data_IF_854668665300
#
_entry.id   IF_854668665300
#
_cell.length_a   1.000
_cell.length_b   1.000
_cell.length_c   1.000
_cell.angle_alpha   90.00
_cell.angle_beta   90.00
_cell.angle_gamma   90.00
#
_symmetry.space_group_name_H-M   'P 1'
#
loop_
_entity.id
_entity.type
_entity.pdbx_description
1 polymer ?
#
# COMPACT_ATOMS: atom_id res chain seq x y z
N UNK A 1 19.57 14.43 0.19
CA UNK A 1 18.72 13.44 0.56
C UNK A 1 18.29 13.18 2.04
N UNK A 2 17.40 13.16 2.40
CA UNK A 2 16.88 13.13 4.07
C UNK A 2 16.49 11.77 3.49
N UNK A 3 16.47 11.06 4.82
CA UNK A 3 16.10 9.11 5.03
C UNK A 3 14.37 9.58 4.34
N UNK A 4 13.59 9.90 4.31
CA UNK A 4 12.47 10.61 4.03
C UNK A 4 12.08 10.36 2.38
N UNK A 5 12.96 11.61 2.07
CA UNK A 5 13.18 11.53 0.60
C UNK A 5 13.74 10.09 -0.52
N UNK A 6 14.17 9.53 0.76
CA UNK A 6 14.63 7.75 0.01
C UNK A 6 13.53 6.84 -0.23
N UNK A 7 12.39 7.07 0.78
CA UNK A 7 11.62 6.27 0.52
C UNK A 7 10.34 6.54 -0.41
N UNK A 8 10.85 7.87 -1.54
CA UNK A 8 10.15 7.86 -2.61
C UNK A 8 10.55 7.75 -4.15
N UNK A 9 12.45 7.04 -3.58
CA UNK A 9 13.40 7.03 -4.94
C UNK A 9 12.86 5.80 -5.31
N UNK A 10 13.52 5.23 -7.09
CA UNK A 10 13.27 4.43 -7.48
C UNK A 10 14.20 2.95 -6.77
N UNK A 11 15.17 3.42 -6.39
CA UNK A 11 15.55 2.53 -5.89
C UNK A 11 15.65 1.74 -4.31
N UNK A 12 14.59 2.56 -3.65
CA UNK A 12 13.98 2.03 -2.21
C UNK A 12 12.50 0.97 -2.76
N UNK A 13 11.57 2.06 -4.19
CA UNK A 13 10.39 1.61 -4.21
C UNK A 13 11.10 0.36 -5.09
N UNK A 14 12.23 -0.31 -5.37
CA UNK A 14 12.67 -1.49 -6.29
C UNK A 14 12.57 -2.26 -5.08
N UNK A 15 13.86 -2.51 -3.82
CA UNK A 15 14.08 -2.83 -2.93
C UNK A 15 12.38 -3.25 -1.99
N UNK A 16 11.61 -2.43 -2.01
CA UNK A 16 10.41 -2.57 -1.00
C UNK A 16 9.53 -3.84 -1.83
N UNK A 17 9.43 -3.73 -3.20
CA UNK A 17 8.87 -4.51 -3.53
C UNK A 17 9.77 -5.78 -4.20
N UNK A 18 10.78 -6.33 -3.70
CA UNK A 18 11.55 -6.89 -3.64
C UNK A 18 11.61 -7.69 -2.16
N UNK A 19 11.62 -7.16 -1.01
CA UNK A 19 11.18 -7.60 0.29
C UNK A 19 9.54 -7.88 0.35
N UNK A 20 8.82 -7.17 -0.35
CA UNK A 20 7.26 -8.05 0.04
C UNK A 20 7.87 -9.20 -0.78
N UNK A 21 7.82 -9.40 -2.41
CA UNK A 21 7.88 -10.01 -2.87
C UNK A 21 8.35 -11.60 -1.90
N UNK A 22 9.33 -11.49 -1.46
CA UNK A 22 10.54 -12.63 -0.63
C UNK A 22 9.37 -13.29 0.92
N UNK A 23 8.71 -12.10 1.19
CA UNK A 23 7.86 -12.35 2.27
C UNK A 23 6.55 -12.69 1.34
N UNK A 24 6.23 -13.34 0.29
CA UNK A 24 5.24 -13.61 -0.30
C UNK A 24 3.90 -12.84 -0.35
N UNK A 25 4.10 -11.46 -0.55
CA UNK A 25 2.79 -10.34 -0.19
C UNK A 25 2.40 -10.31 1.13
N UNK A 26 2.40 -11.10 2.25
CA UNK A 26 1.94 -11.22 3.81
C UNK A 26 2.68 -9.98 4.23
N UNK A 27 1.95 -10.00 6.05
CA UNK A 27 2.40 -9.64 6.83
C UNK A 27 3.18 -10.68 7.79
N UNK A 28 4.62 -10.58 7.94
CA UNK A 28 5.24 -12.16 8.53
C UNK A 28 4.98 -11.97 10.40
N UNK A 29 4.33 -11.41 10.88
CA UNK A 29 3.72 -11.50 12.18
C UNK A 29 2.35 -12.27 12.22
N UNK A 30 1.19 -12.00 11.62
CA UNK A 30 0.01 -11.88 11.14
C UNK A 30 -0.14 -12.78 10.13
N UNK A 31 0.25 -13.14 9.11
CA UNK A 31 0.41 -13.67 7.50
C UNK A 31 -1.74 -13.05 6.90
N UNK A 32 -1.70 -11.83 7.04
CA UNK A 32 -2.47 -11.25 6.56
C UNK A 32 -1.98 -10.45 5.20
N UNK A 33 -2.67 -10.66 3.94
CA UNK A 33 -1.84 -10.59 2.65
C UNK A 33 -2.30 -8.78 2.29
N UNK A 34 -1.45 -8.49 1.69
CA UNK A 34 -1.24 -7.56 0.80
C UNK A 34 -2.51 -6.85 -0.02
N UNK A 35 -3.67 -6.01 0.00
CA UNK A 35 -4.86 -5.56 -0.55
C UNK A 35 -4.47 -5.66 -2.04
N UNK A 36 -5.43 -5.95 -2.80
CA UNK A 36 -4.93 -6.17 -4.00
C UNK A 36 -5.90 -4.87 -4.91
N UNK A 37 -6.51 -4.18 -3.67
CA UNK A 37 -7.64 -2.78 -3.80
C UNK A 37 -6.79 -1.85 -3.30
N UNK A 38 -5.72 -1.65 -2.79
CA UNK A 38 -4.91 -0.50 -2.30
C UNK A 38 -5.08 0.64 -3.79
N UNK A 39 -4.79 1.66 -3.31
CA UNK A 39 -3.94 2.34 -4.50
C UNK A 39 -5.74 3.30 -5.20
N UNK A 40 -6.79 2.93 -4.66
CA UNK A 40 -7.88 3.34 -5.24
C UNK A 40 -7.92 5.30 -5.55
N UNK A 41 -8.35 5.14 -6.91
CA UNK A 41 -8.18 6.62 -6.86
C UNK A 41 -9.44 7.63 -6.10
N UNK A 42 -8.86 8.47 -5.16
CA UNK A 42 -10.01 9.10 -4.74
C UNK A 42 -10.86 10.04 -5.49
N UNK A 43 -10.11 10.45 -7.07
CA UNK A 43 -11.00 10.88 -8.48
C UNK A 43 -11.94 10.43 -8.57
N UNK A 44 -12.01 9.09 -9.17
CA UNK A 44 -12.81 8.08 -9.48
C UNK A 44 -14.07 7.43 -8.32
N UNK A 45 -13.34 7.34 -7.38
CA UNK A 45 -14.41 6.71 -5.88
C UNK A 45 -14.14 5.07 -5.74
N UNK A 46 -15.36 4.88 -5.21
CA UNK A 46 -15.71 3.74 -4.81
C UNK A 46 -17.34 3.66 -5.85
N UNK A 47 -18.04 2.99 -6.31
CA UNK A 47 -18.74 2.98 -7.32
C UNK A 47 -19.81 1.81 -7.19
N UNK A 48 -20.96 2.04 -6.85
CA UNK A 48 -22.10 0.62 -6.94
C UNK A 48 -22.47 0.67 -8.64
N UNK A 49 -23.35 -0.44 -8.62
CA UNK A 49 -23.63 -0.80 -9.96
C UNK A 49 -24.52 0.27 -10.23
N UNK A 50 -25.22 0.68 -9.50
CA UNK A 50 -26.41 1.78 -9.44
C UNK A 50 -25.85 3.06 -9.71
N UNK A 51 -24.63 3.94 -8.79
CA UNK A 51 -23.96 5.06 -9.37
C UNK A 51 -23.20 5.18 -10.48
N UNK A 52 -22.65 3.98 -11.19
CA UNK A 52 -22.24 3.59 -12.13
C UNK A 52 -23.11 3.67 -13.37
N UNK A 53 -24.45 3.53 -13.63
CA UNK A 53 -25.46 3.79 -14.13
C UNK A 53 -25.69 5.15 -14.30
N UNK A 54 -26.06 5.87 -12.84
CA UNK A 54 -26.65 7.10 -12.97
C UNK A 54 -25.44 7.84 -13.62
N UNK A 55 -24.11 7.62 -13.95
CA UNK A 55 -23.08 8.18 -14.12
C UNK A 55 -22.92 8.05 -15.51
N UNK A 56 -23.95 7.55 -16.56
CA UNK A 56 -24.16 7.03 -17.51
C UNK A 56 -23.04 5.77 -18.34
N UNK A 57 -22.62 5.29 -17.15
CA UNK A 57 -21.90 4.31 -17.52
C UNK A 57 -22.51 2.65 -17.60
N UNK A 58 -21.74 2.00 -18.76
CA UNK A 58 -23.00 0.69 -19.49
C UNK A 58 -21.48 -0.15 -18.97
N UNK A 59 -22.21 -1.64 -18.74
CA UNK A 59 -20.89 -2.64 -18.60
C UNK A 59 -21.68 -3.87 -18.97
N UNK A 60 -20.70 -4.23 -19.56
CA UNK A 60 -20.86 -5.43 -20.49
C UNK A 60 -19.65 -6.79 -19.54
N UNK A 61 -20.31 -7.94 -19.07
CA UNK A 61 -19.78 -8.80 -18.31
C UNK A 61 -18.96 -9.50 -19.65
N UNK A 62 -17.62 -9.85 -19.48
CA UNK A 62 -16.91 -10.39 -20.21
C UNK A 62 -17.21 -12.43 -20.07
N UNK A 63 -17.74 -12.97 -21.17
CA UNK A 63 -17.63 -14.41 -21.60
C UNK A 63 -17.32 -15.11 -20.32
N UNK A 64 -18.03 -15.79 -19.15
CA UNK A 64 -17.88 -16.62 -18.39
C UNK A 64 -16.67 -16.54 -17.36
N UNK A 65 -17.08 -15.30 -16.51
CA UNK A 65 -15.45 -14.32 -15.86
C UNK A 65 -16.26 -13.14 -15.24
N UNK A 66 -16.05 -12.47 -14.05
CA UNK A 66 -16.18 -11.56 -13.35
C UNK A 66 -15.36 -9.96 -13.84
N UNK A 67 -14.99 -10.31 -15.06
CA UNK A 67 -14.59 -9.26 -15.22
C UNK A 67 -15.58 -8.39 -16.08
N UNK A 68 -15.48 -7.26 -16.44
CA UNK A 68 -16.49 -5.98 -17.56
C UNK A 68 -15.76 -5.78 -18.52
N UNK A 69 -16.25 -5.00 -19.34
CA UNK A 69 -16.41 -3.26 -20.46
C UNK A 69 -17.03 -2.87 -20.09
N UNK A 70 -16.11 -1.33 -19.22
CA UNK A 70 -17.50 -0.63 -18.93
C UNK A 70 -17.16 0.67 -20.39
N UNK A 71 -18.19 1.00 -20.64
CA UNK A 71 -18.41 1.81 -21.60
C UNK A 71 -18.87 3.23 -20.89
N UNK A 72 -18.47 4.64 -21.54
CA UNK A 72 -19.21 6.28 -21.68
C UNK A 72 -18.65 6.57 -22.59
N UNK A 73 -20.24 7.07 -23.57
CA UNK A 73 -19.81 7.35 -24.70
C UNK A 73 -19.34 6.80 -25.53
N UNK A 74 -18.38 7.39 -26.29
CA UNK A 74 -17.64 6.71 -27.17
C UNK A 74 -16.37 6.12 -26.31
N UNK A 75 -15.91 6.04 -25.38
CA UNK A 75 -15.02 5.14 -24.55
C UNK A 75 -15.40 3.97 -24.00
N UNK A 76 -14.42 3.10 -24.03
CA UNK A 76 -14.26 1.77 -23.12
C UNK A 76 -13.05 1.71 -22.50
N UNK A 77 -13.54 0.76 -21.33
CA UNK A 77 -12.35 0.63 -20.83
C UNK A 77 -12.64 -1.23 -20.36
N UNK A 78 -11.49 -1.88 -19.88
CA UNK A 78 -11.37 -3.07 -19.17
C UNK A 78 -11.29 -2.59 -17.50
N UNK A 79 -12.39 -3.37 -17.06
CA UNK A 79 -12.74 -3.60 -15.50
C UNK A 79 -12.22 -4.99 -15.33
N UNK A 80 -11.16 -5.19 -14.01
CA UNK A 80 -10.69 -6.55 -13.96
C UNK A 80 -11.04 -6.39 -12.54
N UNK A 81 -11.57 -8.44 -12.38
CA UNK A 81 -12.21 -8.36 -10.77
C UNK A 81 -10.94 -8.50 -10.28
N UNK A 82 -11.45 -7.95 -8.66
CA UNK A 82 -10.15 -8.63 -7.61
C UNK A 82 -11.14 -9.28 -6.49
N UNK A 83 -10.75 -10.72 -6.55
CA UNK A 83 -11.10 -11.94 -5.94
C UNK A 83 -11.24 -13.17 -6.36
N UNK A 84 -11.38 -14.30 -4.93
CA UNK A 84 -11.58 -15.19 -5.25
C UNK A 84 -12.45 -16.67 -5.82
N UNK A 85 -13.41 -15.32 -5.63
CA UNK A 85 -14.88 -16.44 -6.29
C UNK A 85 -14.76 -16.74 -7.92
N UNK A 86 -14.81 -17.87 -8.15
CA UNK A 86 -15.33 -18.87 -9.25
C UNK A 86 -16.60 -18.74 -9.99
N UNK A 87 -17.42 -18.72 -8.84
CA UNK A 87 -18.58 -18.37 -9.52
C UNK A 87 -19.11 -17.41 -10.12
N UNK A 88 -20.03 -17.07 -10.90
CA UNK A 88 -20.30 -15.89 -11.35
C UNK A 88 -21.21 -14.69 -10.20
N UNK A 89 -20.79 -13.05 -10.21
CA UNK A 89 -21.15 -12.69 -9.25
C UNK A 89 -22.46 -11.71 -9.53
N UNK A 90 -23.49 -11.61 -9.29
CA UNK A 90 -24.58 -10.96 -9.37
C UNK A 90 -23.57 -9.39 -9.86
N UNK A 91 -23.79 -8.63 -10.64
CA UNK A 91 -23.77 -6.85 -10.96
C UNK A 91 -23.88 -5.89 -9.92
N UNK A 92 -24.66 -6.16 -9.60
CA UNK A 92 -25.19 -5.48 -8.16
C UNK A 92 -24.84 -5.67 -7.14
N UNK A 93 -24.39 -6.71 -6.98
CA UNK A 93 -23.20 -6.94 -5.45
C UNK A 93 -21.75 -6.96 -5.98
N UNK A 94 -21.12 -5.99 -6.70
CA UNK A 94 -20.02 -5.42 -7.13
C UNK A 94 -20.21 -4.09 -7.20
N UNK A 95 -18.86 -3.44 -6.41
CA UNK A 95 -18.03 -2.19 -6.44
C UNK A 95 -17.28 -2.10 -7.26
N UNK A 96 -17.38 -0.82 -8.08
CA UNK A 96 -16.26 -0.64 -9.15
C UNK A 96 -15.32 0.67 -8.74
N UNK A 97 -14.28 0.58 -9.14
CA UNK A 97 -13.16 1.55 -8.74
C UNK A 97 -12.46 2.27 -9.77
N UNK A 98 -11.03 3.10 -9.97
CA UNK A 98 -10.07 2.99 -10.38
C UNK A 98 -8.73 2.85 -9.61
N UNK A 99 -8.07 1.58 -9.92
CA UNK A 99 -6.68 1.51 -9.85
C UNK A 99 -5.74 2.07 -9.66
N UNK A 100 -4.75 2.92 -8.73
CA UNK A 100 -3.33 2.68 -9.82
C UNK A 100 -2.37 1.83 -9.83
N UNK A 101 -1.61 1.58 -10.71
CA UNK A 101 -0.70 0.78 -10.47
C UNK A 101 0.59 1.05 -10.90
N UNK A 102 1.41 0.76 -9.51
CA UNK A 102 2.96 1.59 -9.75
C UNK A 102 3.44 0.08 -10.59
N UNK A 103 4.02 0.16 -11.73
CA UNK A 103 4.84 -0.57 -13.10
C UNK A 103 6.32 0.03 -13.27
N UNK A 104 7.53 -0.24 -12.60
CA UNK A 104 8.69 0.20 -12.54
C UNK A 104 9.38 0.72 -14.02
N UNK A 105 8.22 0.83 -15.48
CA UNK A 105 8.96 0.84 -16.55
C UNK A 105 7.27 1.04 -17.50
N UNK A 106 6.13 1.67 -16.66
CA UNK A 106 5.04 1.69 -17.86
C UNK A 106 4.22 2.80 -16.96
N UNK A 107 4.10 4.13 -18.27
CA UNK A 107 3.24 5.56 -17.87
C UNK A 107 2.71 4.93 -16.70
N UNK A 108 2.09 5.48 -15.70
CA UNK A 108 0.95 5.77 -14.71
C UNK A 108 -0.39 5.81 -15.09
N UNK A 109 -0.45 4.30 -15.02
CA UNK A 109 -1.99 4.38 -15.50
C UNK A 109 -3.20 3.44 -14.03
N UNK A 110 -3.94 4.35 -14.31
CA UNK A 110 -4.80 4.11 -13.72
C UNK A 110 -5.76 2.80 -14.60
N UNK A 111 -5.82 1.72 -13.95
CA UNK A 111 -6.98 0.94 -14.44
C UNK A 111 -8.26 0.74 -13.66
N UNK A 112 -9.18 0.36 -14.41
CA UNK A 112 -10.74 -0.13 -13.82
C UNK A 112 -10.76 -1.68 -13.02
N UNK A 113 -11.01 -1.43 -11.63
CA UNK A 113 -11.04 -2.75 -11.17
C UNK A 113 -12.75 -2.57 -10.39
N UNK A 114 -12.97 -3.89 -10.31
CA UNK A 114 -14.72 -4.27 -9.81
C UNK A 114 -14.31 -5.13 -8.26
N UNK A 115 -14.84 -5.20 -7.42
CA UNK A 115 -14.80 -6.23 -6.22
C UNK A 115 -16.27 -6.53 -5.22
N UNK A 116 -16.22 -7.11 -4.50
CA UNK A 116 -17.56 -7.36 -3.32
C UNK A 116 -16.81 -6.44 -2.61
N UNK A 117 -18.53 -5.92 -1.69
CA UNK A 117 -18.31 -5.22 -0.91
C UNK A 117 -18.03 -5.55 0.33
N UNK A 118 -17.63 -6.87 0.59
CA UNK A 118 -16.91 -7.85 1.64
C UNK A 118 -15.49 -7.62 1.85
N UNK A 119 -14.68 -7.21 0.38
CA UNK A 119 -13.62 -6.78 0.33
C UNK A 119 -13.20 -5.56 0.69
N UNK A 120 -14.23 -4.64 0.95
CA UNK A 120 -13.71 -3.21 0.92
C UNK A 120 -13.38 -2.83 2.74
N UNK A 121 -13.97 -3.84 3.53
CA UNK A 121 -13.68 -3.09 4.67
C UNK A 121 -12.25 -3.80 5.39
N UNK A 122 -11.24 -4.54 4.66
CA UNK A 122 -10.16 -4.75 5.00
C UNK A 122 -8.90 -4.62 4.09
N UNK A 123 -8.70 -3.16 3.65
CA UNK A 123 -7.26 -2.67 3.41
C UNK A 123 -6.23 -2.70 4.12
N UNK A 124 -5.60 -3.70 4.17
CA UNK A 124 -4.12 -3.64 4.38
C UNK A 124 -3.10 -3.29 3.52
N UNK A 125 -2.59 -2.59 3.23
CA UNK A 125 -0.92 -2.03 3.17
C UNK A 125 -0.04 -2.97 3.66
N UNK A 126 0.82 -3.47 3.01
CA UNK A 126 2.22 -3.53 3.53
C UNK A 126 2.97 -2.70 3.63
N UNK A 127 4.06 -2.77 4.40
CA UNK A 127 5.23 -2.02 5.25
C UNK A 127 6.29 -2.26 4.87
N UNK A 128 7.68 -2.15 4.83
CA UNK A 128 8.52 -2.85 4.83
C UNK A 128 9.62 -1.98 6.15
N UNK A 129 9.45 -3.18 7.23
CA UNK A 129 10.20 -2.38 8.29
C UNK A 129 11.74 -2.64 8.77
N UNK A 130 12.78 -1.85 8.73
CA UNK A 130 14.06 -1.80 9.12
C UNK A 130 14.20 -2.24 10.77
N UNK A 131 14.87 -3.25 10.76
CA UNK A 131 14.89 -3.81 11.90
C UNK A 131 16.50 -3.03 12.72
N UNK A 132 16.79 -2.08 12.37
CA UNK A 132 17.92 -1.51 12.49
C UNK A 132 18.77 -0.03 11.44
N UNK A 133 19.02 0.82 11.61
CA UNK A 133 19.21 1.78 10.75
C UNK A 133 20.96 1.98 11.21
N UNK A 134 21.33 2.13 10.08
CA UNK A 134 23.03 2.55 10.12
C UNK A 134 23.18 3.51 9.47
N UNK A 135 24.40 4.25 10.02
CA UNK A 135 24.70 5.38 9.70
C UNK A 135 25.42 5.25 8.17
N UNK A 136 25.29 6.28 6.95
CA UNK A 136 25.60 5.79 5.69
C UNK A 136 25.14 5.17 4.94
N UNK A 137 24.36 4.28 5.53
CA UNK A 137 22.99 3.76 4.78
C UNK A 137 22.11 3.84 3.92
N UNK A 138 21.83 3.92 2.98
CA UNK A 138 20.56 4.62 1.97
C UNK A 138 19.36 3.49 2.54
N UNK A 139 18.51 3.93 2.44
CA UNK A 139 17.18 2.81 2.76
C UNK A 139 16.86 1.33 2.30
N UNK A 140 17.62 1.25 0.73
CA UNK A 140 17.70 0.76 -0.07
C UNK A 140 18.74 -0.25 0.20
N UNK A 141 20.15 -0.13 0.71
CA UNK A 141 21.24 -0.61 0.77
C UNK A 141 21.52 -1.70 1.82
N UNK A 142 20.40 -1.77 2.81
CA UNK A 142 20.34 -3.15 3.70
C UNK A 142 20.19 -4.50 3.31
N UNK A 143 20.97 -5.62 3.86
CA UNK A 143 20.74 -6.71 3.46
C UNK A 143 19.34 -7.33 3.95
N UNK A 144 18.58 -7.83 3.48
CA UNK A 144 17.27 -8.35 3.10
C UNK A 144 16.78 -9.20 4.47
N UNK A 145 17.79 -9.83 5.24
CA UNK A 145 17.59 -10.15 6.74
C UNK A 145 17.25 -8.79 7.77
N UNK A 146 17.99 -7.85 7.37
CA UNK A 146 17.34 -6.17 8.34
C UNK A 146 16.36 -6.06 7.98
N UNK A 147 15.20 -6.26 6.98
CA UNK A 147 13.96 -5.74 6.63
C UNK A 147 13.22 -7.31 6.65
N UNK A 148 11.88 -6.77 7.27
CA UNK A 148 10.79 -7.37 7.46
C UNK A 148 9.49 -6.44 6.89
N UNK A 149 8.34 -7.40 6.18
CA UNK A 149 7.11 -6.93 5.56
C UNK A 149 6.33 -7.39 6.97
N UNK A 150 5.12 -5.98 7.47
CA UNK A 150 4.54 -6.08 8.22
C UNK A 150 3.25 -5.17 8.13
N UNK A 151 2.14 -5.69 8.18
CA UNK A 151 0.93 -4.65 7.80
C UNK A 151 0.71 -3.25 8.89
N UNK A 152 0.30 -2.36 8.16
CA UNK A 152 0.08 -1.20 9.45
C UNK A 152 -0.20 -1.73 10.92
N UNK A 153 -0.94 -2.70 11.21
CA UNK A 153 -1.03 -2.58 12.42
C UNK A 153 -0.20 -3.67 13.33
N UNK A 154 0.64 -4.51 12.52
CA UNK A 154 1.67 -5.09 13.48
C UNK A 154 3.09 -4.69 13.10
N UNK A 155 3.16 -3.32 12.48
CA UNK A 155 3.64 -2.20 12.30
C UNK A 155 3.64 -1.36 13.27
N UNK A 156 2.84 -0.57 13.45
CA UNK A 156 2.61 -0.09 14.41
C UNK A 156 3.02 -0.53 16.14
N UNK A 157 2.17 -2.09 15.77
CA UNK A 157 2.78 -3.06 17.73
C UNK A 157 4.42 -3.35 17.45
N UNK A 158 5.10 -3.15 16.49
CA UNK A 158 6.04 -3.11 16.68
C UNK A 158 6.83 -2.48 17.17
N UNK A 159 6.59 -0.88 16.67
CA UNK A 159 7.26 0.52 17.09
C UNK A 159 6.48 0.52 18.63
N UNK A 160 5.57 -0.01 18.85
CA UNK A 160 5.12 0.42 20.21
C UNK A 160 5.63 -0.27 21.55
N UNK A 161 6.30 -1.98 20.94
CA UNK A 161 6.82 -2.60 22.23
C UNK A 161 8.02 -2.40 21.50
N UNK A 162 8.92 -1.75 20.68
CA UNK A 162 10.23 -2.57 20.46
C UNK A 162 10.90 -1.34 20.05
N UNK A 163 12.46 -0.38 20.39
CA UNK A 163 12.71 0.59 19.88
C UNK A 163 14.03 0.03 18.76
N UNK A 164 13.94 0.94 17.53
CA UNK A 164 14.70 0.18 16.45
C UNK A 164 16.58 0.88 16.83
N UNK A 165 17.00 -0.08 16.56
CA UNK A 165 18.42 0.38 17.24
C UNK A 165 19.26 1.23 16.14
N UNK A 166 20.01 1.80 16.08
CA UNK A 166 20.64 3.16 15.37
C UNK A 166 22.19 2.58 15.42
N UNK A 167 22.72 2.46 14.28
CA UNK A 167 24.16 1.87 14.17
C UNK A 167 24.89 2.94 14.19
N UNK A 168 26.16 3.23 13.68
CA UNK A 168 27.88 4.15 13.45
C UNK A 168 27.69 3.22 12.10
N UNK A 169 28.48 4.21 11.19
CA UNK A 169 29.09 3.72 9.92
C UNK A 169 29.99 2.16 9.99
N UNK A 170 30.35 2.01 10.94
CA UNK A 170 30.85 0.61 10.91
C UNK A 170 30.62 -0.35 11.28
N UNK A 171 29.10 -0.28 12.06
CA UNK A 171 27.83 -0.95 12.45
C UNK A 171 27.95 -1.42 13.96
N UNK A 172 28.53 -0.48 14.78
CA UNK A 172 28.32 -0.22 16.48
C UNK A 172 27.33 0.42 16.67
N UNK A 173 26.64 -0.48 17.38
CA UNK A 173 25.58 0.25 18.54
C UNK A 173 25.80 1.69 18.97
N UNK A 174 24.73 2.90 18.80
CA UNK A 174 24.57 4.47 19.18
C UNK A 174 23.87 4.40 20.17
N UNK A 175 22.30 4.53 19.98
CA UNK A 175 21.48 4.74 20.33
C UNK A 175 20.16 3.81 20.02
N UNK A 176 18.93 3.80 20.53
CA UNK A 176 17.89 3.44 20.03
C UNK A 176 16.66 4.84 19.34
N UNK A 177 16.03 4.05 18.15
CA UNK A 177 15.39 5.35 17.88
C UNK A 177 14.07 5.69 18.58
N UNK A 178 13.67 7.24 18.17
CA UNK A 178 13.12 7.75 18.69
C UNK A 178 11.92 7.92 18.04
N UNK A 179 10.31 7.40 18.48
CA UNK A 179 9.18 7.47 17.94
C UNK A 179 8.83 8.65 17.77
N UNK A 180 8.14 9.04 16.51
CA UNK A 180 7.22 10.24 16.60
C UNK A 180 6.16 10.36 17.56
N UNK A 181 5.95 10.82 18.25
CA UNK A 181 4.73 11.50 19.45
C UNK A 181 3.71 11.34 18.85
N UNK A 182 3.28 12.17 17.43
CA UNK A 182 2.18 12.48 16.92
C UNK A 182 1.73 10.64 16.40
N UNK A 183 2.43 10.08 15.74
CA UNK A 183 2.56 8.33 14.83
C UNK A 183 2.96 6.92 15.88
N UNK A 184 3.13 7.75 17.06
CA UNK A 184 4.15 6.47 17.69
C UNK A 184 5.04 5.73 17.27
N UNK A 185 5.65 5.61 15.95
CA UNK A 185 6.49 5.42 15.10
C UNK A 185 5.96 4.40 14.15
N UNK A 186 4.77 4.93 14.01
CA UNK A 186 3.95 4.23 12.25
C UNK A 186 4.39 4.85 11.54
N UNK A 187 4.34 6.10 11.21
CA UNK A 187 4.94 7.18 9.93
C UNK A 187 3.53 7.41 9.65
N UNK A 188 2.33 6.83 9.80
CA UNK A 188 1.11 6.86 9.44
C UNK A 188 -0.51 7.66 10.61
N UNK A 189 -1.42 8.27 10.59
CA UNK A 189 -2.39 8.76 11.02
C UNK A 189 -3.48 8.34 10.22
N UNK A 190 -4.47 7.52 10.87
CA UNK A 190 -5.67 6.66 9.74
C UNK A 190 -6.48 7.87 9.43
N UNK A 191 -6.80 8.85 10.74
CA UNK A 191 -7.56 9.82 10.55
C UNK A 191 -7.54 10.56 9.09
N UNK A 192 -6.29 10.85 9.30
CA UNK A 192 -5.88 12.12 7.65
C UNK A 192 -5.74 10.86 6.46
N UNK A 193 -6.53 9.67 6.53
CA UNK A 193 -5.91 8.67 5.17
C UNK A 193 -6.47 9.76 3.91
N UNK A 194 -7.73 10.88 4.24
CA UNK A 194 -7.89 11.87 2.79
C UNK A 194 -7.08 12.41 2.64
N UNK A 195 -6.19 12.75 3.25
CA UNK A 195 -5.15 13.72 3.02
C UNK A 195 -3.49 13.49 2.80
N UNK A 196 -2.58 13.64 1.43
CA UNK A 196 -1.41 12.55 1.84
C UNK A 196 -1.89 11.29 1.88
N UNK A 197 -3.04 10.60 1.80
CA UNK A 197 -3.19 9.19 2.08
C UNK A 197 -2.35 8.75 3.64
N UNK A 198 -2.78 9.93 4.65
CA UNK A 198 -2.44 9.20 6.03
C UNK A 198 -1.03 9.63 6.35
N UNK A 199 -0.08 10.16 6.03
CA UNK A 199 1.29 10.13 6.20
C UNK A 199 1.79 11.01 7.13
N UNK A 200 2.05 10.96 8.40
CA UNK A 200 2.26 11.77 9.48
C UNK A 200 3.25 12.70 9.06
N UNK A 201 2.60 14.14 8.76
CA UNK A 201 3.58 15.47 8.87
C UNK A 201 5.03 15.57 9.72
N UNK A 202 4.75 15.44 10.62
CA UNK A 202 5.46 15.30 12.15
C UNK A 202 6.63 14.37 11.73
N UNK A 203 6.62 13.59 11.35
CA UNK A 203 8.26 12.76 10.57
C UNK A 203 8.02 12.45 9.13
N UNK A 204 7.16 13.43 8.24
CA UNK A 204 7.55 13.04 7.11
C UNK A 204 6.87 11.03 6.32
N UNK A 205 6.67 10.61 7.89
CA UNK A 205 6.59 9.05 7.40
C UNK A 205 7.14 8.56 7.80
N UNK A 206 8.19 8.54 8.02
CA UNK A 206 9.30 7.80 8.73
C UNK A 206 9.39 7.17 10.23
N UNK A 207 8.20 7.69 10.93
CA UNK A 207 7.96 6.77 12.01
C UNK A 207 8.96 7.50 13.40
N UNK A 208 10.23 7.86 13.10
CA UNK A 208 11.20 8.26 13.77
C UNK A 208 11.62 10.01 13.65
N UNK A 209 12.39 10.44 14.97
CA UNK A 209 12.36 11.79 14.99
C UNK A 209 14.30 12.08 14.80
N UNK A 210 15.04 10.77 15.39
CA UNK A 210 16.40 10.88 14.91
C UNK A 210 17.31 10.26 14.17
N UNK A 211 16.54 9.74 13.42
CA UNK A 211 17.53 8.39 12.17
C UNK A 211 17.66 9.84 11.04
N UNK A 212 18.98 9.39 10.45
CA UNK A 212 19.67 10.04 9.76
C UNK A 212 19.29 9.97 8.45
#
# INVERSE_FOLDING_TARGET
MTYNEQLSTKEWLSKREEIINRDNSKCQHCNIYRSEILGLSSKFGVKSYFEMRENDFSLQRKKNTNDFVIYKKNWEADCKFIGTSKALIKIEDLLFAQKYVEQPFVINKYIHVCFNQSQSENYYDLNVHHKYYQKGKSAWEYDNEALITLCRICHKKEHMRNKIPILDSNGIFVEMSKNCNRCDGSGYLSEYKHVKNGVCFGCMGTGSINIY
#
